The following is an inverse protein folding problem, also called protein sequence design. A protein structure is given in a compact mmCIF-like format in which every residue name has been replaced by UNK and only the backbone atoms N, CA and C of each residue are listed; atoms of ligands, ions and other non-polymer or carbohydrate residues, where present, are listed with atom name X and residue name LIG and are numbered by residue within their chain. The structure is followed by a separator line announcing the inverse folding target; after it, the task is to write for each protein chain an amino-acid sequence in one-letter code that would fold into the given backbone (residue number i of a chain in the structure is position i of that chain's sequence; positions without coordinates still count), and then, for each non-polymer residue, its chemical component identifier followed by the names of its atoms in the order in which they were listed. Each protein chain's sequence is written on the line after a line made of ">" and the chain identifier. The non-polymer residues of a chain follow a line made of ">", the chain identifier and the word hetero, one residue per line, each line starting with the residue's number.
data_IF_244904147381
#
_entry.id   IF_244904147381
#
_cell.length_a   1.000
_cell.length_b   1.000
_cell.length_c   1.000
_cell.angle_alpha   90.00
_cell.angle_beta   90.00
_cell.angle_gamma   90.00
#
_symmetry.space_group_name_H-M   'P 1'
#
loop_
_entity.id
_entity.type
_entity.pdbx_description
1 polymer ?
#
# COMPACT_ATOMS: atom_id res chain seq x y z
N UNK A 1 8.51 -0.62 7.59
CA UNK A 1 8.10 0.43 7.08
C UNK A 1 7.09 1.05 6.78
N UNK A 2 6.00 1.59 7.41
CA UNK A 2 4.84 2.32 7.09
C UNK A 2 4.88 3.30 5.85
N UNK A 3 3.65 3.57 5.80
CA UNK A 3 3.73 4.84 4.23
C UNK A 3 4.02 5.79 4.50
N UNK A 4 4.89 6.65 3.83
CA UNK A 4 5.48 8.24 3.71
C UNK A 4 4.52 8.67 3.62
N UNK A 5 4.63 10.03 4.26
CA UNK A 5 3.19 10.82 4.60
C UNK A 5 2.22 10.61 5.50
N UNK A 6 2.28 9.01 6.15
CA UNK A 6 1.24 8.51 7.17
C UNK A 6 2.20 8.28 8.03
N UNK A 7 3.36 8.03 8.53
CA UNK A 7 4.40 7.58 9.51
C UNK A 7 4.05 8.12 10.78
N UNK A 8 4.01 7.79 11.63
CA UNK A 8 3.68 8.11 12.82
C UNK A 8 4.63 8.50 13.48
N UNK A 9 5.92 7.85 13.19
CA UNK A 9 6.46 7.99 13.86
C UNK A 9 7.76 8.70 13.64
N UNK A 10 7.84 8.94 12.51
CA UNK A 10 9.33 9.72 12.21
C UNK A 10 8.87 9.92 10.37
N UNK A 11 9.26 11.51 10.39
CA UNK A 11 8.80 12.14 8.67
C UNK A 11 10.14 10.91 7.87
N UNK A 12 9.50 9.98 6.63
CA UNK A 12 10.07 9.53 5.75
C UNK A 12 10.53 10.77 4.92
N UNK A 13 11.29 10.74 3.75
CA UNK A 13 12.08 11.30 2.74
C UNK A 13 10.52 11.24 1.95
N UNK A 14 10.58 12.15 1.11
CA UNK A 14 8.98 12.63 0.32
C UNK A 14 9.12 11.51 -0.66
N UNK A 15 7.83 10.51 -0.97
CA UNK A 15 7.42 9.69 -1.59
C UNK A 15 8.31 8.19 -1.71
N UNK A 16 8.85 8.23 -0.47
CA UNK A 16 9.56 7.00 0.22
C UNK A 16 8.42 5.59 -0.57
N UNK A 17 8.88 4.52 -1.45
CA UNK A 17 8.18 3.21 -1.94
C UNK A 17 7.02 4.34 -2.56
N UNK A 18 7.06 5.00 -2.91
CA UNK A 18 6.20 6.03 -4.13
C UNK A 18 6.30 5.70 -5.20
N UNK A 19 5.86 5.68 -6.41
CA UNK A 19 6.77 5.54 -7.82
C UNK A 19 5.94 5.29 -8.83
N UNK A 20 5.51 6.67 -9.79
CA UNK A 20 4.99 6.80 -11.06
C UNK A 20 6.21 5.92 -12.11
N UNK A 21 5.56 5.08 -12.95
CA UNK A 21 6.69 4.41 -13.87
C UNK A 21 5.97 4.59 -15.35
N UNK A 22 6.11 4.93 -16.19
CA UNK A 22 6.11 5.15 -17.85
C UNK A 22 6.38 3.67 -18.49
N UNK A 23 5.65 3.63 -18.83
CA UNK A 23 6.11 1.72 -19.75
C UNK A 23 6.58 2.44 -21.11
N UNK A 24 7.00 1.72 -21.61
CA UNK A 24 8.16 1.39 -23.19
C UNK A 24 7.01 0.70 -23.82
N UNK A 25 7.30 1.16 -25.06
CA UNK A 25 6.81 -0.28 -25.88
C UNK A 25 6.52 -2.01 -25.83
N UNK A 26 7.51 -2.14 -25.14
CA UNK A 26 7.14 -3.70 -24.68
C UNK A 26 5.87 -3.87 -23.71
N UNK A 27 5.76 -2.49 -23.04
CA UNK A 27 4.48 -3.05 -21.63
C UNK A 27 5.07 -3.57 -20.31
N UNK A 28 6.59 -3.42 -20.83
CA UNK A 28 6.69 -4.02 -19.79
C UNK A 28 7.44 -2.98 -18.08
N UNK A 29 7.02 -3.29 -17.07
CA UNK A 29 7.40 -2.81 -16.15
C UNK A 29 8.44 -3.25 -14.96
N UNK A 30 9.44 -2.76 -14.15
CA UNK A 30 9.53 -3.25 -12.72
C UNK A 30 9.93 -1.74 -11.90
N UNK A 31 10.30 -2.45 -10.66
CA UNK A 31 10.76 -1.73 -9.34
C UNK A 31 11.69 -2.46 -8.89
N UNK A 32 12.49 -2.16 -7.90
CA UNK A 32 13.19 -2.19 -6.55
C UNK A 32 13.27 -1.81 -5.64
N UNK A 33 12.88 -2.78 -4.69
CA UNK A 33 11.95 -2.23 -3.28
C UNK A 33 12.85 -2.84 -2.04
N UNK A 34 11.97 -2.37 -1.43
CA UNK A 34 11.81 -3.44 0.30
C UNK A 34 10.56 -3.85 0.21
N UNK A 35 10.37 -5.35 0.74
CA UNK A 35 9.18 -6.03 0.75
C UNK A 35 8.65 -5.11 2.29
N UNK A 36 7.35 -5.23 1.81
CA UNK A 36 6.68 -4.56 3.36
C UNK A 36 6.13 -5.54 4.02
N UNK A 37 5.54 -4.52 5.41
CA UNK A 37 5.00 -5.46 6.01
C UNK A 37 3.72 -5.38 6.25
N UNK A 38 2.58 -6.00 6.94
CA UNK A 38 1.42 -5.94 6.76
C UNK A 38 1.31 -4.64 8.11
N UNK A 39 0.16 -4.00 8.24
CA UNK A 39 -0.05 -3.81 8.90
C UNK A 39 -1.75 -2.82 9.38
N UNK A 40 -2.05 -2.47 10.75
CA UNK A 40 -3.24 -2.61 11.28
C UNK A 40 -3.85 -1.17 11.52
N UNK A 41 -4.94 -1.01 11.76
CA UNK A 41 -5.63 0.48 12.00
C UNK A 41 -4.86 0.67 13.66
N UNK A 42 -4.36 2.48 13.72
CA UNK A 42 -3.66 2.80 14.58
C UNK A 42 -4.45 2.53 16.23
N UNK A 43 -3.83 1.49 16.61
CA UNK A 43 -4.32 1.29 18.50
C UNK A 43 -5.02 2.39 18.80
N UNK A 44 -6.36 1.98 19.39
CA UNK A 44 -6.95 3.28 20.59
C UNK A 44 -7.40 4.34 19.75
N UNK A 45 -7.55 4.08 18.06
CA UNK A 45 -8.22 5.48 17.00
C UNK A 45 -9.33 4.53 17.06
N UNK A 46 -10.57 5.26 16.67
CA UNK A 46 -11.61 5.24 16.79
C UNK A 46 -11.97 3.84 15.46
N UNK A 47 -11.01 3.90 14.54
CA UNK A 47 -11.69 2.23 14.34
C UNK A 47 -11.18 1.29 14.74
N UNK A 48 -10.24 0.99 15.27
CA UNK A 48 -9.37 0.27 16.19
C UNK A 48 -10.48 0.23 17.62
N UNK A 49 -11.24 0.87 17.96
CA UNK A 49 -12.15 0.54 18.75
C UNK A 49 -13.88 -0.07 18.44
N UNK A 50 -14.08 0.66 17.37
CA UNK A 50 -14.96 0.11 16.54
C UNK A 50 -15.10 -1.51 15.99
N UNK A 51 -13.41 -1.70 15.28
CA UNK A 51 -13.60 -3.08 15.43
C UNK A 51 -13.44 -4.08 16.56
N UNK A 52 -13.03 -3.85 17.91
CA UNK A 52 -12.71 -4.02 18.66
C UNK A 52 -14.43 -4.52 19.37
N UNK A 53 -14.72 -3.21 19.52
CA UNK A 53 -16.82 -3.74 19.74
C UNK A 53 -17.60 -4.65 18.93
N UNK A 54 -16.65 -4.97 17.66
CA UNK A 54 -17.72 -6.33 17.06
C UNK A 54 -16.17 -7.54 17.43
N UNK A 55 -15.13 -7.53 18.12
CA UNK A 55 -14.42 -8.63 17.98
C UNK A 55 -14.23 -8.91 16.90
N UNK A 56 -13.39 -8.23 16.25
CA UNK A 56 -12.56 -8.11 14.94
C UNK A 56 -11.31 -7.71 15.24
N UNK A 57 -10.33 -8.23 14.06
CA UNK A 57 -8.86 -7.38 14.07
C UNK A 57 -8.74 -6.35 13.25
N UNK A 58 -7.91 -5.34 13.39
CA UNK A 58 -7.55 -4.41 12.47
C UNK A 58 -6.36 -4.46 11.45
N UNK A 59 -6.27 -5.85 11.84
CA UNK A 59 -4.76 -6.18 10.74
C UNK A 59 -4.96 -6.35 9.15
N UNK A 60 -3.98 -5.80 8.59
CA UNK A 60 -4.11 -6.43 6.91
C UNK A 60 -2.48 -6.83 6.77
N UNK A 61 -2.65 -8.40 5.63
CA UNK A 61 -1.80 -8.83 5.36
C UNK A 61 -0.62 -7.93 4.55
N UNK A 62 0.99 -8.64 4.40
CA UNK A 62 1.79 -7.52 3.49
C UNK A 62 1.33 -7.34 1.58
N UNK A 63 0.86 -6.25 1.32
CA UNK A 63 0.66 -5.70 0.25
C UNK A 63 1.13 -4.46 -0.36
N UNK A 64 0.84 -4.47 -2.04
CA UNK A 64 1.69 -3.67 -2.77
C UNK A 64 0.30 -2.99 -3.57
N UNK A 65 -0.04 -1.71 -3.79
CA UNK A 65 -0.73 -0.80 -4.32
C UNK A 65 -0.71 -1.03 -5.65
N UNK A 66 -1.33 -0.31 -6.87
CA UNK A 66 -0.88 -0.75 -8.32
C UNK A 66 -2.28 0.74 -8.38
N UNK A 67 -2.04 1.49 -9.29
CA UNK A 67 -2.95 2.02 -10.48
C UNK A 67 -2.66 2.03 -11.75
N UNK A 68 -3.41 1.75 -12.46
CA UNK A 68 -2.84 1.35 -13.95
C UNK A 68 -3.87 1.78 -14.96
N UNK A 69 -3.06 2.88 -15.76
CA UNK A 69 -3.96 3.26 -17.12
C UNK A 69 -2.91 3.06 -18.04
N UNK A 70 -3.85 3.19 -18.79
CA UNK A 70 -3.41 2.78 -20.23
C UNK A 70 -4.43 3.90 -21.64
N UNK A 71 -4.11 4.38 -22.60
CA UNK A 71 -4.94 4.54 -23.11
C UNK A 71 -6.04 3.99 -24.08
N UNK A 72 -7.73 4.03 -24.23
CA UNK A 72 -8.26 3.44 -24.48
C UNK A 72 -8.73 2.12 -23.56
N UNK A 73 -8.32 2.19 -22.27
CA UNK A 73 -8.78 0.85 -21.29
C UNK A 73 -9.13 1.68 -20.16
N UNK A 74 -9.97 0.95 -19.33
CA UNK A 74 -10.46 1.76 -17.64
C UNK A 74 -8.97 1.32 -17.21
N UNK A 75 -9.20 2.97 -16.12
CA UNK A 75 -8.43 2.76 -15.10
C UNK A 75 -8.15 1.19 -14.13
N UNK A 76 -7.28 0.79 -14.02
CA UNK A 76 -7.24 -0.42 -12.75
C UNK A 76 -6.57 0.12 -11.61
N UNK A 77 -7.43 -0.15 -10.54
CA UNK A 77 -7.41 0.25 -8.86
C UNK A 77 -6.97 -1.32 -8.50
N UNK A 78 -5.78 -1.76 -8.29
CA UNK A 78 -5.79 -3.43 -7.74
C UNK A 78 -4.36 -3.23 -6.67
N UNK A 79 -4.06 -4.53 -6.09
CA UNK A 79 -3.07 -5.02 -5.23
C UNK A 79 -2.80 -6.05 -4.91
N UNK A 80 -1.65 -6.54 -5.02
CA UNK A 80 -1.41 -7.81 -4.79
C UNK A 80 -0.67 -8.36 -3.31
N UNK A 81 -1.02 -8.89 -2.65
CA UNK A 81 -0.61 -10.15 -1.49
C UNK A 81 0.59 -10.85 -1.99
N UNK A 82 1.25 -10.70 -0.73
CA UNK A 82 2.95 -11.61 -0.83
C UNK A 82 1.86 -12.95 0.22
N UNK A 83 2.41 -14.20 -0.90
CA UNK A 83 2.49 -15.35 -0.45
C UNK A 83 3.19 -15.56 0.86
N UNK A 84 2.25 -16.66 1.75
CA UNK A 84 3.02 -16.77 3.19
C UNK A 84 2.08 -17.52 3.63
#
# INVERSE_FOLDING_TARGET
>A
LGYSHFDPTATQTPFNNCRRIKLGKDGRYAFHSKQPSGYSVPPGGSTDQLMQALGRHGNRPAHVHFFIEAPGYRALTTQINFEG
#
